data_IF_822462473725
#
_entry.id   IF_822462473725
#
_cell.length_a   1.000
_cell.length_b   1.000
_cell.length_c   1.000
_cell.angle_alpha   90.00
_cell.angle_beta   90.00
_cell.angle_gamma   90.00
#
_symmetry.space_group_name_H-M   'P 1'
#
loop_
_entity.id
_entity.type
_entity.pdbx_description
1 polymer ?
#
# COMPACT_ATOMS: atom_id res chain seq x y z
N UNK A 1 -6.32 -1.95 -12.79
CA UNK A 1 -6.45 -2.14 -11.39
C UNK A 1 -6.43 -1.18 -10.58
N UNK A 2 -7.52 -0.92 -9.48
CA UNK A 2 -7.15 0.35 -8.64
C UNK A 2 -6.53 -0.88 -7.32
N UNK A 3 -5.32 -0.26 -6.36
CA UNK A 3 -4.90 -0.49 -5.35
C UNK A 3 -5.23 0.37 -4.44
N UNK A 4 -6.08 0.70 -3.13
CA UNK A 4 -6.26 1.34 -2.14
C UNK A 4 -4.68 1.07 -1.08
N UNK A 5 -3.68 1.84 -0.92
CA UNK A 5 -2.28 2.13 -0.64
C UNK A 5 -2.39 2.90 1.26
N UNK A 6 -1.38 2.45 1.60
CA UNK A 6 -1.65 3.09 3.24
C UNK A 6 -0.52 3.26 3.29
N UNK A 7 -0.03 4.24 3.94
CA UNK A 7 1.52 4.84 4.22
C UNK A 7 1.37 5.54 5.46
N UNK A 8 2.80 5.69 6.31
CA UNK A 8 2.63 6.96 7.43
C UNK A 8 2.43 8.03 6.87
N UNK A 9 1.74 9.28 7.36
CA UNK A 9 1.28 10.37 7.34
C UNK A 9 3.08 11.49 7.03
N UNK A 10 3.71 10.58 7.65
CA UNK A 10 5.05 10.99 7.74
C UNK A 10 6.29 11.30 6.11
N UNK A 11 5.24 9.86 5.18
CA UNK A 11 5.66 10.05 4.44
C UNK A 11 4.94 10.95 3.27
N UNK A 12 4.00 11.49 3.23
CA UNK A 12 3.12 11.51 2.22
C UNK A 12 3.44 13.28 2.08
N UNK A 13 4.25 13.79 2.52
CA UNK A 13 5.10 14.85 1.94
C UNK A 13 5.99 14.42 1.09
N UNK A 14 6.20 13.33 0.75
CA UNK A 14 7.22 12.89 -0.15
C UNK A 14 6.50 12.92 -1.32
N UNK A 15 5.06 12.60 -1.56
CA UNK A 15 4.10 12.25 -2.68
C UNK A 15 3.43 13.49 -2.50
N UNK A 16 3.58 14.43 -3.13
CA UNK A 16 2.81 15.44 -3.07
C UNK A 16 1.63 15.10 -4.36
N UNK A 17 2.13 14.65 -5.39
CA UNK A 17 1.18 14.19 -6.28
C UNK A 17 -0.31 13.22 -6.21
N UNK A 18 0.03 12.69 -5.11
CA UNK A 18 -0.66 11.84 -5.04
C UNK A 18 -2.44 12.63 -3.73
N UNK A 19 -2.89 12.06 -4.52
CA UNK A 19 -4.24 12.61 -3.64
C UNK A 19 -4.26 12.05 -2.28
N UNK A 20 -3.72 11.85 -1.00
CA UNK A 20 -3.72 11.31 0.58
C UNK A 20 -5.00 11.99 0.86
N UNK A 21 -5.86 10.87 1.05
CA UNK A 21 -6.95 10.50 2.15
C UNK A 21 -6.60 10.42 3.44
N UNK A 22 -7.11 10.37 4.83
CA UNK A 22 -6.95 10.39 6.34
C UNK A 22 -7.42 8.51 6.09
N UNK A 23 -6.30 8.03 6.56
CA UNK A 23 -6.74 6.49 6.70
C UNK A 23 -7.86 5.91 7.88
N UNK A 24 -7.70 7.05 8.96
CA UNK A 24 -8.86 6.66 9.70
C UNK A 24 -9.81 6.53 9.77
N UNK A 25 -10.62 6.55 8.70
CA UNK A 25 -12.35 6.60 9.06
C UNK A 25 -12.34 5.03 8.78
N UNK A 26 -11.43 4.04 8.41
CA UNK A 26 -11.93 2.58 8.09
C UNK A 26 -11.47 1.70 9.15
N UNK A 27 -10.58 2.15 9.67
CA UNK A 27 -10.08 1.01 10.44
C UNK A 27 -10.62 1.46 12.32
N UNK A 28 -10.69 2.61 12.34
CA UNK A 28 -11.69 3.01 13.69
C UNK A 28 -12.39 2.53 14.44
N UNK A 29 -13.31 0.90 13.97
CA UNK A 29 -13.78 -0.12 14.18
C UNK A 29 -13.20 -1.35 14.88
N UNK A 30 -11.56 -1.32 14.19
CA UNK A 30 -10.59 -2.42 14.61
C UNK A 30 -9.73 -2.50 15.88
N UNK A 31 -8.83 -1.13 15.68
CA UNK A 31 -7.16 -1.03 16.02
C UNK A 31 -7.52 0.25 16.98
N UNK A 32 -7.58 -0.47 18.36
CA UNK A 32 -7.07 0.75 19.56
C UNK A 32 -5.70 0.51 19.89
N UNK A 33 -5.01 1.49 20.12
CA UNK A 33 -3.34 1.83 20.14
C UNK A 33 -2.62 1.12 18.75
N UNK A 34 -1.95 2.01 18.13
CA UNK A 34 -0.77 2.08 18.07
C UNK A 34 -0.51 3.51 16.56
N UNK A 35 -0.33 5.31 17.69
CA UNK A 35 0.43 5.85 16.45
C UNK A 35 -0.56 6.26 15.50
N UNK A 36 -1.94 7.44 15.65
CA UNK A 36 -2.50 8.04 14.22
C UNK A 36 -2.68 8.20 13.68
N UNK A 37 -1.55 7.92 13.05
CA UNK A 37 -1.49 9.07 11.45
C UNK A 37 -1.21 8.71 10.31
N UNK A 38 -1.86 7.81 10.20
CA UNK A 38 -2.11 6.66 8.42
C UNK A 38 -2.80 7.61 7.41
N UNK A 39 -2.22 7.57 6.07
CA UNK A 39 -2.71 8.21 5.19
C UNK A 39 -3.25 7.09 4.13
N UNK A 40 -3.86 7.32 3.16
CA UNK A 40 -4.47 5.85 2.05
C UNK A 40 -5.00 6.95 0.73
N UNK A 41 -4.70 6.37 -0.68
CA UNK A 41 -4.75 6.58 -1.61
C UNK A 41 -5.21 5.28 -2.37
N UNK A 42 -6.11 5.71 -3.34
CA UNK A 42 -6.28 4.64 -4.15
C UNK A 42 -5.94 5.58 -5.61
N UNK A 43 -4.68 4.55 -6.19
CA UNK A 43 -4.30 4.10 -7.30
C UNK A 43 -4.11 3.42 -8.36
N UNK A 44 -3.85 3.70 -9.22
CA UNK A 44 -4.62 2.74 -10.61
C UNK A 44 -3.34 2.51 -11.25
N UNK A 45 -3.08 1.06 -11.69
CA UNK A 45 -2.06 0.49 -12.12
C UNK A 45 -2.43 -0.90 -12.91
N UNK A 46 -0.75 -1.32 -13.43
CA UNK A 46 -1.59 -2.76 -13.54
C UNK A 46 -1.37 -3.77 -12.71
N UNK A 47 -0.16 -3.47 -11.38
CA UNK A 47 0.04 -4.35 -10.90
C UNK A 47 0.08 -3.48 -9.19
N UNK A 48 0.60 -4.09 -7.61
CA UNK A 48 0.63 -3.29 -6.87
C UNK A 48 2.22 -2.53 -7.28
N UNK A 49 3.23 -2.87 -7.95
CA UNK A 49 4.23 -2.83 -8.01
C UNK A 49 4.70 -1.61 -9.04
N UNK A 50 4.11 -1.97 -10.32
CA UNK A 50 3.82 -0.70 -10.98
C UNK A 50 3.16 0.55 -10.82
N UNK A 51 2.06 0.39 -9.57
CA UNK A 51 1.58 1.62 -9.17
C UNK A 51 2.52 1.86 -8.12
N UNK A 52 3.32 1.58 -7.44
CA UNK A 52 4.88 2.20 -6.56
C UNK A 52 5.72 2.37 -7.41
N UNK A 53 6.32 1.70 -8.61
CA UNK A 53 7.56 2.28 -9.21
C UNK A 53 6.76 3.56 -10.00
N UNK A 54 6.19 3.87 -10.83
CA UNK A 54 5.15 4.51 -11.52
C UNK A 54 5.27 5.82 -10.42
N UNK A 55 4.81 5.92 -8.98
CA UNK A 55 4.75 7.17 -8.11
C UNK A 55 5.59 7.25 -7.31
N UNK A 56 6.97 6.55 -7.66
CA UNK A 56 8.20 6.21 -6.95
C UNK A 56 7.93 6.01 -5.52
N UNK A 57 6.84 5.24 -5.12
CA UNK A 57 6.24 4.83 -3.74
C UNK A 57 7.32 4.38 -2.97
N UNK A 58 7.93 4.01 -2.26
CA UNK A 58 8.96 3.30 -1.69
C UNK A 58 8.22 2.36 -0.68
N UNK A 59 8.12 0.77 -1.43
CA UNK A 59 7.63 -0.22 -0.79
C UNK A 59 7.84 -0.07 1.13
N UNK A 60 9.20 0.50 1.42
CA UNK A 60 9.17 0.60 3.18
C UNK A 60 7.95 1.11 3.86
N UNK A 61 7.75 2.61 3.14
CA UNK A 61 6.75 3.26 3.52
C UNK A 61 5.48 2.89 3.32
N UNK A 62 4.94 1.51 2.91
CA UNK A 62 3.55 1.17 2.42
C UNK A 62 3.40 0.11 3.87
N UNK A 63 2.39 0.91 4.91
CA UNK A 63 1.71 0.15 5.73
C UNK A 63 1.00 -1.45 5.44
N UNK A 64 0.33 -0.87 4.49
CA UNK A 64 -0.86 -1.65 3.82
C UNK A 64 -1.29 -1.34 2.31
N UNK A 65 -1.59 -2.36 1.59
CA UNK A 65 -2.05 -2.35 0.58
C UNK A 65 -3.38 -3.22 0.18
N UNK A 66 -4.37 -2.73 -0.61
CA UNK A 66 -5.41 -3.98 -1.09
C UNK A 66 -6.03 -3.58 -2.40
N UNK A 67 -6.37 -4.43 -3.53
CA UNK A 67 -7.17 -4.13 -4.36
C UNK A 67 -8.51 -3.62 -4.16
N UNK A 68 -8.85 -2.50 -5.02
CA UNK A 68 -10.19 -1.44 -4.66
C UNK A 68 -11.30 -2.17 -5.41
N UNK A 69 -11.09 -3.66 -6.59
CA UNK A 69 -11.96 -3.99 -7.05
C UNK A 69 -11.94 -5.40 -6.33
N UNK A 70 -13.17 -5.64 -5.65
CA UNK A 70 -13.87 -6.85 -5.03
C UNK A 70 -13.51 -7.97 -6.10
N UNK A 71 -12.93 -9.02 -5.45
CA UNK A 71 -13.09 -10.39 -6.04
C UNK A 71 -12.32 -11.45 -5.12
N UNK A 72 -13.00 -12.02 -4.62
CA UNK A 72 -12.86 -13.59 -3.71
C UNK A 72 -11.42 -13.72 -3.43
N UNK A 73 -10.69 -14.39 -2.13
CA UNK A 73 -9.91 -15.82 -2.32
C UNK A 73 -8.93 -15.76 -3.05
N UNK A 74 -7.34 -14.86 -2.96
CA UNK A 74 -6.39 -15.72 -2.93
C UNK A 74 -5.43 -15.36 -1.99
N UNK A 75 -5.89 -16.85 -1.38
CA UNK A 75 -5.04 -17.11 -0.16
C UNK A 75 -3.55 -17.91 -1.50
N UNK A 76 -2.99 -17.24 -1.58
CA UNK A 76 -1.22 -17.88 -1.66
C UNK A 76 -0.39 -16.86 -2.48
N UNK A 77 0.47 -16.47 -2.09
CA UNK A 77 1.55 -15.64 -2.47
C UNK A 77 2.01 -16.75 -3.52
N UNK A 78 1.96 -16.53 -4.79
CA UNK A 78 2.95 -17.46 -5.58
C UNK A 78 4.66 -16.86 -5.13
N UNK A 79 5.43 -18.20 -5.09
CA UNK A 79 6.95 -17.92 -4.61
C UNK A 79 7.31 -17.22 -5.68
N UNK A 80 7.37 -15.75 -5.75
CA UNK A 80 8.44 -15.19 -6.61
C UNK A 80 9.63 -15.33 -5.57
N UNK A 81 10.87 -15.34 -6.60
CA UNK A 81 12.27 -15.08 -5.91
C UNK A 81 12.48 -13.53 -6.03
N UNK A 82 12.80 -12.95 -4.83
CA UNK A 82 13.45 -11.96 -4.52
C UNK A 82 14.72 -11.73 -5.15
N UNK A 83 14.85 -10.58 -6.29
CA UNK A 83 16.11 -10.76 -6.83
C UNK A 83 17.38 -10.68 -5.88
N UNK A 84 16.88 -10.92 -4.78
CA UNK A 84 18.29 -10.86 -3.79
C UNK A 84 18.42 -12.37 -2.94
N UNK A 85 17.48 -13.19 -3.25
CA UNK A 85 17.61 -14.85 -3.23
C UNK A 85 18.70 -15.61 -4.08
N UNK A 86 20.03 -15.18 -4.07
CA UNK A 86 20.89 -15.81 -4.30
C UNK A 86 21.59 -16.41 -3.47
N UNK A 87 21.68 -17.64 -3.20
CA UNK A 87 22.21 -18.71 -2.06
C UNK A 87 23.95 -18.54 -2.98
N UNK A 88 24.57 -18.60 -2.02
CA UNK A 88 26.14 -18.85 -1.70
C UNK A 88 26.46 -20.04 -2.45
#
# INVERSE_FOLDING_TARGET
>A
MNFDIVILDEFIKSYPEIKWKNWKDYVREQMISQGDHWSTASLSGKDIWDCLDKHQINPLHLVQWKPTVDTLYQVSLPDHPHPFDHPL
#
